data_IF_796288867132
#
_entry.id   IF_796288867132
#
_cell.length_a   1.000
_cell.length_b   1.000
_cell.length_c   1.000
_cell.angle_alpha   90.00
_cell.angle_beta   90.00
_cell.angle_gamma   90.00
#
_symmetry.space_group_name_H-M   'P 1'
#
loop_
_entity.id
_entity.type
_entity.pdbx_description
1 polymer ?
#
# COMPACT_ATOMS: atom_id res chain seq x y z
N UNK A 1 0.64 1.87 -13.03
CA UNK A 1 0.15 2.14 -11.99
C UNK A 1 -0.57 1.56 -11.32
N UNK A 2 -1.81 0.75 -11.59
CA UNK A 2 -2.39 -0.07 -11.01
C UNK A 2 -1.88 -1.11 -10.65
N UNK A 3 -1.24 -1.44 -11.07
CA UNK A 3 -0.77 -3.46 -11.15
C UNK A 3 0.35 -3.12 -10.15
N UNK A 4 1.15 -1.20 -9.86
CA UNK A 4 2.34 -1.33 -8.58
C UNK A 4 1.72 -1.17 -7.31
N UNK A 5 0.49 -0.44 -7.48
CA UNK A 5 -0.12 -0.73 -5.90
C UNK A 5 -0.25 -1.98 -5.86
N UNK A 6 -0.98 -2.63 -6.52
CA UNK A 6 -1.53 -3.93 -6.18
C UNK A 6 -0.39 -4.67 -5.32
N UNK A 7 0.73 -4.77 -6.37
CA UNK A 7 2.27 -5.34 -5.86
C UNK A 7 2.80 -4.65 -4.80
N UNK A 8 2.86 -3.27 -4.19
CA UNK A 8 2.84 -2.61 -3.14
C UNK A 8 2.07 -2.81 -1.79
N UNK A 9 0.91 -3.18 -2.26
CA UNK A 9 -0.08 -4.17 -1.48
C UNK A 9 0.22 -5.30 -0.76
N UNK A 10 0.82 -6.60 -1.81
CA UNK A 10 0.91 -7.62 -1.86
C UNK A 10 2.25 -7.40 -0.64
N UNK A 11 3.30 -6.54 -1.11
CA UNK A 11 4.16 -6.50 -0.40
C UNK A 11 4.36 -6.44 1.45
N UNK A 12 3.48 -5.62 1.18
CA UNK A 12 3.24 -5.35 3.06
C UNK A 12 2.53 -6.27 3.64
N UNK A 13 1.36 -6.85 2.98
CA UNK A 13 0.70 -7.80 3.67
C UNK A 13 2.00 -9.24 3.74
N UNK A 14 2.57 -9.09 2.66
CA UNK A 14 3.71 -10.15 3.31
C UNK A 14 4.44 -10.14 4.55
N UNK A 15 4.55 -8.94 4.60
CA UNK A 15 5.78 -8.77 5.75
C UNK A 15 4.75 -8.69 7.49
N UNK A 16 3.00 -9.15 7.06
CA UNK A 16 2.67 -9.09 8.39
C UNK A 16 2.44 -10.17 9.16
N UNK A 17 3.45 -10.62 10.30
CA UNK A 17 3.16 -11.47 11.25
C UNK A 17 3.23 -11.22 12.49
N UNK A 18 3.66 -11.82 13.95
CA UNK A 18 4.25 -11.18 15.48
C UNK A 18 6.02 -11.18 14.68
N UNK A 19 5.85 -9.66 16.05
CA UNK A 19 7.20 -9.82 15.66
C UNK A 19 8.12 -9.07 14.83
N UNK A 20 6.98 -9.15 13.71
CA UNK A 20 7.36 -7.38 13.02
C UNK A 20 6.37 -6.35 13.53
N UNK A 21 7.00 -5.18 12.73
CA UNK A 21 6.48 -3.90 13.54
C UNK A 21 5.78 -3.30 12.31
N UNK A 22 4.40 -2.52 12.84
CA UNK A 22 4.23 -1.65 11.57
C UNK A 22 4.54 -0.56 10.67
N UNK A 23 5.70 -0.64 11.09
CA UNK A 23 7.12 0.74 10.51
C UNK A 23 7.42 -0.62 9.04
N UNK A 24 7.55 -1.93 9.33
CA UNK A 24 8.31 -2.93 8.27
C UNK A 24 7.16 -3.04 7.14
N UNK A 25 6.01 -2.94 7.86
CA UNK A 25 4.57 -3.13 6.72
C UNK A 25 4.54 -2.25 5.95
N UNK A 26 4.91 -0.67 6.25
CA UNK A 26 5.04 0.33 5.68
C UNK A 26 6.19 0.47 4.79
N UNK A 27 7.29 0.60 5.17
CA UNK A 27 9.27 0.39 4.61
C UNK A 27 8.82 -0.51 3.48
N UNK A 28 8.14 -2.09 3.28
CA UNK A 28 7.90 -2.81 2.58
C UNK A 28 7.00 -2.00 1.06
N UNK A 29 6.02 -1.50 1.73
CA UNK A 29 5.01 -0.70 0.67
C UNK A 29 6.07 0.12 0.18
N UNK A 30 6.92 1.22 0.75
CA UNK A 30 7.36 2.47 0.54
C UNK A 30 8.26 1.81 -0.70
N UNK A 31 9.35 1.35 -0.20
CA UNK A 31 10.53 0.04 -1.21
C UNK A 31 9.81 -0.31 -2.17
N UNK A 32 8.47 -1.10 -2.57
CA UNK A 32 7.71 -1.13 -3.79
C UNK A 32 7.47 -0.23 -4.75
N UNK A 33 7.00 0.91 -4.11
CA UNK A 33 6.05 2.01 -4.93
C UNK A 33 7.91 2.49 -5.47
N UNK A 34 8.78 3.03 -4.68
CA UNK A 34 10.29 3.22 -5.03
C UNK A 34 10.52 3.02 -6.65
N UNK A 35 10.82 1.41 -6.05
CA UNK A 35 11.43 0.46 -7.34
C UNK A 35 10.44 0.33 -8.43
N UNK A 36 9.16 0.35 -8.25
CA UNK A 36 8.56 0.72 -9.44
C UNK A 36 8.07 1.94 -10.04
N UNK A 37 8.09 3.26 -9.42
CA UNK A 37 8.60 4.47 -10.14
C UNK A 37 9.91 4.88 -10.63
N UNK A 38 10.78 4.30 -10.47
CA UNK A 38 12.49 3.99 -11.29
C UNK A 38 11.28 3.35 -12.96
N UNK A 39 11.19 2.29 -12.64
CA UNK A 39 10.51 1.30 -13.47
C UNK A 39 10.01 2.01 -14.52
N UNK A 40 8.84 2.88 -14.18
CA UNK A 40 8.01 3.99 -14.64
C UNK A 40 8.50 5.27 -15.44
N UNK A 41 10.13 5.32 -14.68
CA UNK A 41 10.96 6.73 -15.22
C UNK A 41 10.14 7.56 -14.49
N UNK A 42 9.55 8.03 -13.40
CA UNK A 42 8.71 9.02 -12.56
C UNK A 42 9.84 8.93 -11.63
N UNK A 43 10.60 8.66 -11.02
CA UNK A 43 11.79 8.93 -10.30
C UNK A 43 13.30 7.86 -10.99
N UNK A 44 14.28 8.43 -10.63
CA UNK A 44 15.34 8.20 -11.38
C UNK A 44 16.78 8.53 -10.16
N UNK A 45 17.43 7.15 -9.89
CA UNK A 45 18.49 7.13 -8.77
C UNK A 45 18.40 5.99 -8.09
N UNK A 46 19.17 5.72 -7.19
CA UNK A 46 19.20 4.70 -6.19
C UNK A 46 18.31 4.26 -5.37
N UNK A 47 17.45 3.25 -5.02
CA UNK A 47 15.81 2.67 -4.69
C UNK A 47 16.32 3.44 -2.76
N UNK A 48 17.28 2.96 -2.72
CA UNK A 48 17.64 3.04 -0.93
C UNK A 48 17.72 4.48 -0.56
N UNK A 49 18.56 5.13 -1.33
CA UNK A 49 18.56 6.48 -1.71
C UNK A 49 17.72 7.44 -1.96
N UNK A 50 16.50 6.97 -2.64
CA UNK A 50 15.54 7.96 -3.13
C UNK A 50 14.28 7.76 -1.99
N UNK A 51 13.98 5.90 -1.22
CA UNK A 51 13.59 5.71 0.18
C UNK A 51 13.62 6.82 1.23
N UNK A 52 15.10 7.14 1.47
CA UNK A 52 15.93 7.46 2.47
C UNK A 52 15.11 9.04 2.21
N UNK A 53 15.35 10.04 1.35
CA UNK A 53 15.27 10.93 0.62
C UNK A 53 13.65 11.72 0.40
N UNK A 54 12.79 10.58 1.35
CA UNK A 54 11.15 10.64 0.93
C UNK A 54 11.02 10.55 -0.58
N UNK A 55 11.54 10.48 -1.71
CA UNK A 55 11.60 10.97 -2.76
C UNK A 55 9.79 10.63 -3.52
N UNK A 56 9.64 9.69 -2.81
CA UNK A 56 8.47 8.89 -3.23
C UNK A 56 7.14 10.01 -2.59
N UNK A 57 7.11 10.66 -1.78
CA UNK A 57 6.23 11.61 -1.07
C UNK A 57 4.95 12.55 -1.84
N UNK A 58 5.20 13.26 -2.40
CA UNK A 58 4.60 13.19 -4.01
C UNK A 58 3.64 13.11 -4.41
N UNK A 59 3.90 11.35 -4.73
CA UNK A 59 3.13 10.35 -5.06
C UNK A 59 2.45 9.78 -4.26
N UNK A 60 2.95 9.46 -3.01
CA UNK A 60 1.92 8.57 -1.92
C UNK A 60 2.09 9.62 -0.98
N UNK A 61 1.42 10.65 -0.46
CA UNK A 61 1.83 11.24 0.69
C UNK A 61 1.23 10.93 2.05
N UNK A 62 0.54 9.42 1.98
CA UNK A 62 0.06 8.80 3.44
C UNK A 62 0.82 7.61 4.07
N UNK A 63 0.00 7.60 5.05
CA UNK A 63 0.74 5.62 5.58
C UNK A 63 0.16 4.91 5.22
N UNK A 64 0.88 3.59 5.45
CA UNK A 64 0.21 2.60 4.90
C UNK A 64 -0.71 1.80 5.37
N UNK A 65 -0.63 2.21 6.90
CA UNK A 65 -1.71 1.48 7.77
C UNK A 65 -2.32 2.23 8.84
N UNK A 66 -3.19 2.13 9.05
CA UNK A 66 -3.76 2.51 11.03
C UNK A 66 -5.08 1.41 11.22
N UNK A 67 -4.54 0.86 12.73
CA UNK A 67 -5.64 0.56 13.36
C UNK A 67 -6.96 0.07 13.06
N UNK A 68 -7.83 -0.63 13.04
CA UNK A 68 -9.17 -0.75 12.58
C UNK A 68 -10.06 -1.37 13.64
N UNK A 69 -10.81 -1.02 14.18
CA UNK A 69 -11.77 -1.68 15.04
C UNK A 69 -13.21 -0.75 15.43
N UNK A 70 -13.54 -0.21 16.20
CA UNK A 70 -14.61 0.01 16.34
C UNK A 70 -14.65 1.53 15.91
N UNK A 71 -13.61 1.96 15.68
CA UNK A 71 -13.61 3.34 15.13
C UNK A 71 -12.61 2.60 14.05
N UNK A 72 -13.26 3.38 12.57
CA UNK A 72 -12.40 3.74 11.59
C UNK A 72 -10.93 3.49 11.70
N UNK A 73 -10.41 4.59 12.31
CA UNK A 73 -9.15 4.70 12.87
C UNK A 73 -8.90 4.46 14.46
N UNK A 74 -8.74 3.06 14.59
CA UNK A 74 -9.02 2.36 15.97
C UNK A 74 -7.55 2.96 16.54
N UNK A 75 -8.07 3.57 18.33
CA UNK A 75 -6.88 4.18 19.30
C UNK A 75 -5.60 2.83 19.49
N UNK A 76 -4.72 3.30 19.86
CA UNK A 76 -3.80 2.36 19.88
C UNK A 76 -2.16 2.98 19.13
N UNK A 77 -1.27 2.76 20.45
CA UNK A 77 0.22 3.61 20.01
C UNK A 77 0.88 2.77 18.74
N UNK A 78 1.26 3.05 18.46
CA UNK A 78 1.91 2.83 17.10
C UNK A 78 3.73 2.76 17.02
N UNK A 79 3.77 3.79 18.08
CA UNK A 79 5.22 3.60 18.86
C UNK A 79 5.02 3.45 20.26
N UNK A 80 5.91 2.79 20.70
CA UNK A 80 6.20 1.94 22.24
C UNK A 80 7.95 2.18 22.52
N UNK A 81 7.85 3.05 23.58
CA UNK A 81 9.28 3.61 23.91
C UNK A 81 10.46 4.27 22.53
N UNK A 82 9.58 5.06 21.69
CA UNK A 82 10.68 5.43 20.94
C UNK A 82 10.86 4.43 19.84
N UNK A 83 10.22 3.23 19.74
CA UNK A 83 10.24 2.72 18.67
C UNK A 83 9.04 2.28 18.02
N UNK A 84 9.11 1.53 16.59
CA UNK A 84 7.96 1.45 16.11
C UNK A 84 7.10 0.08 16.74
N UNK A 85 5.97 0.06 16.83
CA UNK A 85 4.56 -0.53 17.67
C UNK A 85 5.33 -1.93 16.69
N UNK A 86 5.45 -3.26 17.68
CA UNK A 86 5.44 -4.89 17.22
C UNK A 86 4.34 -5.29 17.26
N UNK A 87 3.82 -5.81 15.84
CA UNK A 87 2.56 -6.68 15.71
C UNK A 87 2.65 -7.79 17.48
N UNK A 88 1.54 -7.94 17.44
CA UNK A 88 0.77 -9.06 18.13
C UNK A 88 -0.27 -9.89 17.80
N UNK A 89 -0.32 -11.20 17.71
CA UNK A 89 -1.94 -11.70 17.40
C UNK A 89 -2.96 -11.00 18.13
N UNK A 90 -4.01 -10.69 17.11
CA UNK A 90 -5.30 -10.42 17.73
C UNK A 90 -5.26 -8.51 17.05
N UNK A 91 -4.08 -8.10 16.92
CA UNK A 91 -3.79 -6.08 16.38
C UNK A 91 -4.66 -6.64 14.84
N UNK A 92 -5.59 -5.70 14.68
CA UNK A 92 -6.75 -5.25 13.03
C UNK A 92 -5.75 -3.88 12.77
N UNK A 93 -6.07 -4.02 11.02
CA UNK A 93 -5.31 -2.76 10.64
C UNK A 93 -5.18 -2.72 9.42
N UNK A 94 -4.95 -1.72 8.70
CA UNK A 94 -5.88 -1.35 6.98
C UNK A 94 -4.00 -1.71 6.05
N UNK A 95 -4.22 -2.34 5.56
CA UNK A 95 -3.00 -2.17 4.64
C UNK A 95 -3.33 -1.47 3.33
N UNK A 96 -3.25 -0.11 3.14
CA UNK A 96 -3.49 0.97 1.83
C UNK A 96 -3.24 1.51 1.26
N UNK A 97 -1.45 1.25 0.33
CA UNK A 97 -1.00 1.53 -0.24
C UNK A 97 -1.63 2.68 -1.37
N UNK A 98 -1.27 3.51 -2.38
CA UNK A 98 -1.64 4.28 -3.14
C UNK A 98 -0.53 4.99 -4.01
N UNK A 99 -1.29 5.88 -5.03
CA UNK A 99 -0.20 6.42 -5.86
C UNK A 99 -0.76 7.65 -6.68
N UNK A 100 -0.43 8.77 -6.67
CA UNK A 100 -1.51 10.05 -6.99
C UNK A 100 -0.68 11.05 -7.61
N UNK A 101 -1.06 10.62 -8.97
CA UNK A 101 -0.40 11.71 -10.03
C UNK A 101 -1.12 13.35 -10.63
N UNK A 102 -0.75 14.14 -9.69
CA UNK A 102 -1.59 15.62 -9.61
C UNK A 102 -0.77 15.85 -10.88
N UNK A 103 -2.08 16.44 -12.01
CA UNK A 103 -1.64 17.04 -13.23
C UNK A 103 -1.27 18.63 -13.06
N UNK A 104 -0.27 19.05 -13.92
CA UNK A 104 0.87 20.29 -13.79
C UNK A 104 1.77 19.70 -13.11
N UNK A 105 2.47 18.18 -12.99
CA UNK A 105 3.48 18.33 -12.49
C UNK A 105 4.82 18.99 -12.56
N UNK A 106 5.86 18.54 -11.66
CA UNK A 106 7.11 19.42 -11.73
C UNK A 106 8.12 18.35 -13.05
N UNK A 107 7.55 17.08 -13.28
CA UNK A 107 8.57 16.15 -14.14
C UNK A 107 7.54 15.49 -15.53
N UNK A 108 8.49 15.88 -16.40
CA UNK A 108 7.42 15.29 -17.74
C UNK A 108 6.85 13.59 -17.85
N UNK A 109 8.07 12.81 -17.38
CA UNK A 109 7.43 11.64 -17.05
C UNK A 109 6.55 11.02 -16.75
N UNK A 110 6.65 12.03 -15.11
CA UNK A 110 5.07 11.95 -14.36
C UNK A 110 4.12 12.50 -14.98
N UNK A 111 4.08 13.27 -16.19
CA UNK A 111 2.64 13.81 -16.75
C UNK A 111 1.80 12.63 -17.24
N UNK A 112 2.48 12.04 -18.14
CA UNK A 112 2.07 10.48 -18.59
C UNK A 112 1.05 9.81 -17.71
N UNK A 113 0.91 10.06 -16.44
CA UNK A 113 0.31 9.55 -15.53
C UNK A 113 -0.73 10.75 -14.90
N UNK A 114 -0.67 11.61 -15.17
CA UNK A 114 -0.91 13.08 -14.98
C UNK A 114 -3.12 12.76 -14.73
N UNK A 115 -3.65 13.26 -13.49
CA UNK A 115 -4.84 12.52 -13.16
C UNK A 115 -5.17 11.29 -12.59
N UNK A 116 -4.27 10.33 -12.52
CA UNK A 116 -4.56 9.03 -12.38
C UNK A 116 -4.04 9.11 -10.60
N UNK A 117 -4.70 8.55 -9.98
CA UNK A 117 -5.30 8.12 -8.34
C UNK A 117 -5.57 6.73 -8.42
N UNK A 118 -4.92 5.77 -7.78
CA UNK A 118 -5.29 4.84 -7.34
C UNK A 118 -4.49 4.23 -5.66
N UNK A 119 -5.92 3.98 -5.16
CA UNK A 119 -5.54 3.17 -3.97
C UNK A 119 -6.05 1.49 -4.03
N UNK A 120 -5.32 0.49 -3.61
CA UNK A 120 -6.03 -0.76 -2.73
C UNK A 120 -5.44 -0.98 -1.55
N UNK A 121 -6.70 -1.52 -1.06
CA UNK A 121 -7.19 -1.30 0.15
C UNK A 121 -7.48 -2.81 0.81
N UNK A 122 -6.97 -3.66 1.53
CA UNK A 122 -7.28 -4.28 2.88
C UNK A 122 -7.21 -4.48 4.36
N UNK A 123 -7.57 -5.32 5.06
CA UNK A 123 -8.09 -5.43 6.57
C UNK A 123 -7.39 -6.55 6.31
N UNK A 124 -6.78 -6.43 7.58
CA UNK A 124 -5.51 -7.40 7.99
C UNK A 124 -5.79 -7.74 9.41
N UNK A 125 -5.96 -9.16 9.66
CA UNK A 125 -5.85 -9.76 11.49
C UNK A 125 -4.63 -10.14 11.89
N UNK A 126 -3.41 -9.46 12.48
CA UNK A 126 -2.57 -10.27 12.74
C UNK A 126 -2.79 -12.02 13.86
N UNK A 127 -2.31 -13.18 13.18
CA UNK A 127 -2.50 -14.50 13.78
C UNK A 127 -1.03 -14.87 14.38
N UNK A 128 -1.20 -16.05 14.74
CA UNK A 128 -0.29 -16.65 15.51
C UNK A 128 1.04 -17.06 14.91
N UNK A 129 1.12 -17.10 13.25
CA UNK A 129 1.65 -17.43 12.27
C UNK A 129 2.07 -16.48 11.00
N UNK A 130 1.19 -15.64 10.75
CA UNK A 130 1.04 -14.20 9.95
C UNK A 130 0.00 -13.14 10.00
N UNK A 131 -0.75 -13.50 8.96
CA UNK A 131 -2.66 -12.56 8.99
C UNK A 131 -3.31 -13.56 8.12
N UNK A 132 -4.49 -12.70 8.53
CA UNK A 132 -5.66 -13.03 7.63
C UNK A 132 -6.36 -12.01 6.75
N UNK A 133 -6.59 -11.80 5.91
CA UNK A 133 -7.10 -10.82 5.16
C UNK A 133 -8.51 -11.14 4.60
N UNK A 134 -9.48 -10.43 5.80
CA UNK A 134 -11.10 -10.74 5.62
C UNK A 134 -11.80 -10.61 4.33
N UNK A 135 -10.84 -9.28 3.56
CA UNK A 135 -11.20 -8.17 2.96
C UNK A 135 -10.97 -9.00 1.04
N UNK A 136 -10.16 -10.36 1.37
CA UNK A 136 -9.81 -11.66 0.22
C UNK A 136 -10.63 -11.82 -0.83
N UNK A 137 -11.90 -11.90 -0.67
CA UNK A 137 -13.25 -11.99 -1.67
C UNK A 137 -13.26 -11.16 -2.81
N UNK A 138 -12.79 -9.93 -2.72
CA UNK A 138 -12.87 -8.62 -3.40
C UNK A 138 -11.63 -8.93 -4.58
N UNK A 139 -12.04 -8.58 -5.78
CA UNK A 139 -11.23 -8.83 -6.73
C UNK A 139 -10.02 -6.73 -6.87
N UNK A 140 -9.09 -7.81 -7.10
CA UNK A 140 -7.97 -6.65 -6.93
C UNK A 140 -6.84 -6.62 -7.70
N UNK A 141 -6.64 -7.64 -8.76
CA UNK A 141 -5.60 -7.95 -9.56
C UNK A 141 -6.75 -7.26 -11.26
N UNK A 142 -5.70 -6.96 -11.72
CA UNK A 142 -6.30 -6.16 -12.85
C UNK A 142 -7.35 -7.15 -13.79
N UNK A 143 -6.95 -7.79 -14.21
CA UNK A 143 -7.50 -8.87 -15.17
C UNK A 143 -8.74 -9.55 -14.07
N UNK A 144 -9.13 -9.86 -12.74
CA UNK A 144 -9.84 -10.18 -11.91
C UNK A 144 -11.32 -8.89 -11.84
N UNK A 145 -10.79 -7.82 -11.85
CA UNK A 145 -11.47 -6.87 -12.16
C UNK A 145 -11.90 -6.67 -13.87
N UNK A 146 -11.53 -6.67 -14.35
CA UNK A 146 -12.20 -6.47 -15.77
C UNK A 146 -13.04 -7.85 -16.35
N UNK A 147 -12.42 -9.13 -15.85
CA UNK A 147 -13.43 -9.89 -15.95
C UNK A 147 -14.56 -9.53 -14.99
N UNK A 148 -14.80 -9.28 -13.88
CA UNK A 148 -15.93 -9.27 -12.70
C UNK A 148 -16.70 -8.00 -13.72
N UNK A 149 -16.58 -6.74 -14.58
CA UNK A 149 -16.81 -5.78 -14.92
C UNK A 149 -17.56 -6.33 -16.36
N UNK A 150 -16.66 -7.25 -17.64
CA UNK A 150 -16.94 -7.91 -18.59
C UNK A 150 -18.48 -9.26 -17.96
N UNK A 151 -18.54 -9.49 -17.10
CA UNK A 151 -19.63 -10.82 -16.81
C UNK A 151 -21.21 -9.90 -16.29
N UNK A 152 -20.68 -8.82 -16.06
CA UNK A 152 -21.91 -7.76 -15.17
C UNK A 152 -22.32 -7.01 -16.59
N UNK A 153 -21.54 -7.07 -17.66
CA UNK A 153 -22.01 -6.22 -18.42
C UNK A 153 -22.67 -7.43 -19.55
N UNK A 154 -22.57 -8.60 -19.53
CA UNK A 154 -22.64 -9.48 -20.40
C UNK A 154 -24.46 -9.98 -19.87
N UNK A 155 -24.78 -10.41 -18.82
CA UNK A 155 -26.05 -10.24 -17.76
C UNK A 155 -27.07 -9.15 -17.90
N UNK A 156 -26.90 -8.07 -18.96
CA UNK A 156 -27.88 -7.08 -18.94
C UNK A 156 -28.67 -6.56 -19.94
#
# INVERSE_FOLDING_TARGET
>A
VYTLVDAARKAAIETVRPGATIGEVHDAAVRTLVEGLIDLRVLSGDAAGLVESEAHKPYYPHQTSHWLGLDVHDPGDYARNGSSRVLEPGMVFSVEPGLYFRPGGVQDEAEAFAGIGVRIEDDVVVTRDGCEVPTRQLATAAADVEALVRDRSAGA
#
